data_IF_376250330985
#
_entry.id   IF_376250330985
#
_cell.length_a   1.000
_cell.length_b   1.000
_cell.length_c   1.000
_cell.angle_alpha   90.00
_cell.angle_beta   90.00
_cell.angle_gamma   90.00
#
_symmetry.space_group_name_H-M   'P 1'
#
loop_
_entity.id
_entity.type
_entity.pdbx_description
1 polymer ?
#
# COMPACT_ATOMS: atom_id res chain seq x y z
N UNK A 1 7.68 7.31 17.68
CA UNK A 1 6.86 7.01 18.57
C UNK A 1 6.39 5.60 18.45
N UNK A 2 6.65 4.47 19.15
CA UNK A 2 6.61 2.93 19.45
C UNK A 2 5.20 3.23 20.09
N UNK A 3 4.06 2.08 19.40
CA UNK A 3 2.67 2.29 19.96
C UNK A 3 2.73 0.65 20.51
N UNK A 4 2.77 0.47 21.74
CA UNK A 4 2.78 -0.83 22.06
C UNK A 4 3.50 -2.01 21.43
N UNK A 5 5.28 -1.60 21.92
CA UNK A 5 6.26 -1.90 21.53
C UNK A 5 6.58 -3.86 21.34
N UNK A 6 5.92 -4.32 21.92
CA UNK A 6 5.69 -5.62 21.94
C UNK A 6 6.02 -6.47 20.22
N UNK A 7 7.16 -7.02 20.18
CA UNK A 7 7.60 -7.47 19.40
C UNK A 7 8.10 -6.58 17.90
N UNK A 8 8.27 -5.58 18.18
CA UNK A 8 9.08 -4.66 17.52
C UNK A 8 10.42 -5.03 17.18
N UNK A 9 11.34 -5.05 15.98
CA UNK A 9 12.36 -5.75 15.83
C UNK A 9 12.91 -4.53 14.77
N UNK A 10 13.95 -3.76 14.96
CA UNK A 10 14.32 -2.50 14.38
C UNK A 10 16.03 -3.27 14.12
N UNK A 11 16.23 -3.33 13.10
CA UNK A 11 17.53 -4.12 12.63
C UNK A 11 18.94 -2.25 12.95
N UNK A 12 20.16 -2.86 13.33
CA UNK A 12 20.80 -2.04 13.70
C UNK A 12 21.57 -1.07 12.75
N UNK A 13 20.83 -1.16 11.39
CA UNK A 13 21.48 0.26 10.10
C UNK A 13 20.22 0.91 9.86
N UNK A 14 18.74 0.49 10.89
CA UNK A 14 17.75 1.30 10.03
C UNK A 14 18.22 2.74 10.51
N UNK A 15 17.53 3.41 9.62
CA UNK A 15 17.31 5.41 10.14
C UNK A 15 16.16 5.20 9.68
N UNK A 16 15.66 6.45 11.08
CA UNK A 16 13.95 6.43 11.18
C UNK A 16 13.91 8.12 11.07
N UNK A 17 13.09 8.56 10.41
CA UNK A 17 13.07 10.08 10.38
C UNK A 17 12.16 10.70 11.28
N UNK A 18 11.75 11.70 11.04
CA UNK A 18 10.35 12.77 12.58
C UNK A 18 9.15 12.34 12.54
N UNK A 19 8.73 12.26 13.24
CA UNK A 19 6.91 11.83 13.24
C UNK A 19 6.89 10.84 12.64
N UNK A 20 7.36 9.26 13.40
CA UNK A 20 7.39 8.16 12.60
C UNK A 20 6.14 7.16 13.53
N UNK A 21 5.44 6.81 13.35
CA UNK A 21 4.45 5.86 14.39
C UNK A 21 4.49 4.22 14.03
N UNK A 22 5.21 3.69 15.12
CA UNK A 22 5.20 2.28 14.90
C UNK A 22 4.94 1.48 15.81
N UNK A 23 3.64 0.72 15.42
CA UNK A 23 3.10 -0.49 16.02
C UNK A 23 3.48 -1.64 16.40
N UNK A 24 3.18 -2.45 17.23
CA UNK A 24 3.25 -3.43 17.61
C UNK A 24 3.75 -4.75 16.60
N UNK A 25 4.51 -5.78 16.82
CA UNK A 25 5.35 -6.78 15.84
C UNK A 25 5.67 -6.25 14.41
N UNK A 26 6.45 -4.97 14.57
CA UNK A 26 6.37 -4.49 13.37
C UNK A 26 8.60 -4.91 12.93
N UNK A 27 8.58 -5.12 12.09
CA UNK A 27 10.41 -5.87 12.09
C UNK A 27 10.59 -4.52 10.47
N UNK A 28 11.91 -3.82 11.20
CA UNK A 28 12.06 -3.14 10.08
C UNK A 28 13.68 -3.88 9.89
N UNK A 29 13.80 -4.90 9.19
CA UNK A 29 14.70 -5.50 8.45
C UNK A 29 15.49 -5.94 7.38
N UNK A 30 16.58 -6.78 7.46
CA UNK A 30 17.41 -6.70 5.93
C UNK A 30 17.08 -8.52 5.72
N UNK A 31 17.03 -8.45 4.57
CA UNK A 31 17.10 -10.01 3.06
C UNK A 31 18.09 -10.61 3.66
N UNK A 32 19.17 -10.38 4.58
CA UNK A 32 20.11 -11.34 5.01
C UNK A 32 21.18 -11.68 3.80
N UNK A 33 21.20 -10.73 2.44
CA UNK A 33 21.90 -10.93 1.28
C UNK A 33 23.09 -9.86 1.49
N UNK A 34 22.39 -8.44 1.98
CA UNK A 34 23.46 -7.36 1.67
C UNK A 34 24.16 -7.02 3.11
N UNK A 35 25.36 -6.09 3.26
CA UNK A 35 26.49 -6.32 3.48
C UNK A 35 26.85 -4.80 3.95
N UNK A 36 26.81 -4.58 5.36
CA UNK A 36 26.80 -2.75 5.66
C UNK A 36 25.39 -2.24 5.78
N UNK A 37 24.94 -1.16 4.92
CA UNK A 37 23.57 -0.79 5.12
C UNK A 37 22.59 -1.65 4.80
N UNK A 38 21.77 -2.34 5.74
CA UNK A 38 21.00 -3.77 4.78
C UNK A 38 19.87 -4.00 5.46
N UNK A 39 19.46 -2.55 6.13
CA UNK A 39 18.11 -2.46 6.96
C UNK A 39 17.64 -1.16 6.20
N UNK A 40 15.99 -0.68 6.57
CA UNK A 40 15.42 0.09 5.53
C UNK A 40 15.89 1.59 6.61
N UNK A 41 15.56 2.70 5.66
CA UNK A 41 15.44 3.97 5.73
C UNK A 41 13.98 4.44 5.45
N UNK A 42 13.52 5.27 6.63
CA UNK A 42 12.06 5.53 6.53
C UNK A 42 12.50 6.94 6.62
N UNK A 43 11.06 7.70 5.95
CA UNK A 43 11.07 9.07 5.66
C UNK A 43 10.73 9.64 7.43
N UNK A 44 10.03 10.96 6.78
CA UNK A 44 9.08 11.66 8.17
C UNK A 44 7.73 11.45 8.06
N UNK A 45 6.94 11.47 8.99
CA UNK A 45 5.26 11.31 9.01
C UNK A 45 5.15 9.82 8.65
N UNK A 46 6.02 8.59 8.96
CA UNK A 46 5.56 7.51 7.93
C UNK A 46 5.08 6.09 9.61
N UNK A 47 4.12 6.29 8.93
CA UNK A 47 2.86 4.85 10.09
C UNK A 47 2.99 4.00 9.37
N UNK A 48 3.47 2.78 10.10
CA UNK A 48 3.85 1.46 10.63
C UNK A 48 3.07 0.52 10.64
N UNK A 49 1.93 -0.33 10.30
CA UNK A 49 0.90 -0.49 10.97
C UNK A 49 1.44 -2.42 11.60
N UNK A 50 0.48 -2.56 12.22
CA UNK A 50 0.89 -3.65 13.21
C UNK A 50 1.22 -5.36 12.29
N UNK A 51 2.23 -5.71 13.05
CA UNK A 51 2.99 -6.73 12.20
C UNK A 51 3.47 -6.73 10.70
N UNK A 52 3.72 -5.50 10.08
CA UNK A 52 3.89 -5.34 9.59
C UNK A 52 5.83 -5.50 8.71
N UNK A 53 6.00 -5.74 7.84
CA UNK A 53 7.50 -5.96 7.55
C UNK A 53 8.54 -5.28 6.31
N UNK A 54 9.07 -4.56 6.90
CA UNK A 54 10.11 -3.68 6.02
C UNK A 54 11.18 -4.44 5.86
N UNK A 55 11.78 -4.99 4.42
CA UNK A 55 12.64 -6.05 4.71
C UNK A 55 13.80 -5.98 3.14
N UNK A 56 14.83 -4.41 3.63
CA UNK A 56 15.72 -4.50 2.90
C UNK A 56 16.48 -3.09 2.90
N UNK A 57 17.61 -2.56 2.29
CA UNK A 57 18.18 -1.57 2.15
C UNK A 57 17.53 -0.42 1.36
N UNK A 58 16.33 -0.22 1.32
CA UNK A 58 15.68 0.69 0.49
C UNK A 58 15.06 1.89 1.54
N UNK A 59 14.85 2.79 0.97
CA UNK A 59 14.07 3.86 1.35
C UNK A 59 12.74 4.19 1.08
N UNK A 60 12.00 3.98 2.05
CA UNK A 60 10.25 4.55 2.67
C UNK A 60 10.20 6.13 2.39
N UNK A 61 9.59 6.74 1.33
CA UNK A 61 9.12 8.68 1.38
C UNK A 61 9.14 9.06 2.79
N UNK A 62 8.12 10.08 2.37
CA UNK A 62 7.90 10.67 3.53
C UNK A 62 6.53 10.69 3.30
N UNK A 63 5.40 10.80 4.51
CA UNK A 63 4.25 10.75 4.50
C UNK A 63 3.65 9.29 3.92
N UNK A 64 4.42 8.12 4.30
CA UNK A 64 4.08 6.69 3.27
C UNK A 64 3.22 6.64 4.66
N UNK A 65 2.02 5.53 4.53
CA UNK A 65 1.24 4.53 5.46
C UNK A 65 1.88 3.16 4.84
N UNK A 66 2.25 2.43 5.73
CA UNK A 66 2.36 0.93 5.35
C UNK A 66 1.08 0.32 5.91
N UNK A 67 0.18 -0.44 5.47
CA UNK A 67 -1.05 -1.24 6.13
C UNK A 67 -0.32 -2.08 7.04
N UNK A 68 -1.00 -2.52 7.97
CA UNK A 68 -1.01 -3.78 9.15
C UNK A 68 -0.65 -5.46 8.31
N UNK A 69 0.10 -6.13 8.77
CA UNK A 69 0.69 -7.02 8.04
C UNK A 69 1.45 -7.41 6.89
N UNK A 70 1.37 -5.71 6.29
CA UNK A 70 1.99 -5.86 4.95
C UNK A 70 3.68 -6.10 4.89
N UNK A 71 4.26 -6.40 3.44
CA UNK A 71 5.34 -7.34 3.84
C UNK A 71 6.07 -6.25 2.59
N UNK A 72 6.99 -5.04 2.77
CA UNK A 72 7.32 -4.14 1.68
C UNK A 72 8.79 -5.00 2.13
N UNK A 73 9.28 -5.11 0.57
CA UNK A 73 10.09 -5.47 0.04
C UNK A 73 11.20 -4.68 -1.11
N UNK A 74 10.52 -3.43 -1.55
CA UNK A 74 10.75 -2.54 -2.87
C UNK A 74 10.46 -1.45 -1.78
N UNK A 75 11.25 0.03 -2.41
CA UNK A 75 11.24 1.73 -2.12
C UNK A 75 9.86 1.78 -2.20
N UNK A 76 9.12 2.65 -1.39
CA UNK A 76 7.85 3.47 -1.32
C UNK A 76 8.27 4.63 -1.68
N UNK A 77 7.86 5.80 -2.80
CA UNK A 77 7.54 6.72 -3.09
C UNK A 77 7.10 7.86 -1.63
N UNK A 78 7.00 9.13 -1.66
CA UNK A 78 6.12 9.61 -0.88
C UNK A 78 4.69 10.16 -1.02
N UNK A 79 3.97 10.10 0.08
CA UNK A 79 2.84 10.15 -0.07
C UNK A 79 1.96 9.30 -0.40
N UNK A 80 2.62 7.98 -0.02
CA UNK A 80 2.16 6.46 -0.63
C UNK A 80 1.14 5.49 0.18
N UNK A 81 0.41 4.99 -0.02
CA UNK A 81 -0.04 3.92 1.18
C UNK A 81 0.35 2.37 0.53
N UNK A 82 1.03 1.36 1.35
CA UNK A 82 1.51 0.14 0.68
C UNK A 82 1.02 -0.68 1.36
N UNK A 83 0.06 -1.65 0.78
CA UNK A 83 -0.50 -2.69 0.71
C UNK A 83 -0.55 -4.01 0.60
N UNK A 84 -0.67 -5.54 1.61
CA UNK A 84 -0.65 -6.81 0.94
C UNK A 84 0.91 -6.94 1.64
N UNK A 85 0.67 -8.69 1.13
CA UNK A 85 2.13 -9.15 0.54
C UNK A 85 1.75 -10.04 -0.74
N UNK A 86 3.37 -9.61 -1.13
CA UNK A 86 3.95 -8.96 -1.08
C UNK A 86 3.45 -7.42 -1.00
N UNK A 87 3.64 -6.33 -0.47
CA UNK A 87 3.30 -5.04 -0.67
C UNK A 87 3.11 -4.61 -1.96
N UNK A 88 2.08 -3.92 -2.38
CA UNK A 88 1.74 -2.90 -3.63
C UNK A 88 1.66 -1.61 -2.73
N UNK A 89 1.66 -0.82 -3.76
CA UNK A 89 1.16 0.82 -3.72
C UNK A 89 -0.16 1.10 -3.81
N UNK A 90 -1.50 0.93 -3.21
CA UNK A 90 -3.07 0.90 -3.22
C UNK A 90 -3.20 2.35 -3.25
N UNK A 91 -2.20 3.56 -3.17
CA UNK A 91 -2.37 5.01 -3.50
C UNK A 91 -1.35 5.74 -3.47
N UNK A 92 -1.07 6.83 -4.25
CA UNK A 92 -0.12 7.96 -4.34
C UNK A 92 -0.75 9.23 -4.55
N UNK A 93 0.16 9.93 -3.90
CA UNK A 93 -0.81 11.52 -4.23
C UNK A 93 -2.17 12.08 -3.74
N UNK A 94 -2.35 10.58 -2.14
CA UNK A 94 -3.62 11.36 -1.52
C UNK A 94 -3.82 12.72 -0.63
N UNK A 95 -4.25 13.37 0.40
CA UNK A 95 -4.32 14.13 1.03
C UNK A 95 -3.62 13.27 2.19
N UNK A 96 -2.62 14.25 2.50
CA UNK A 96 -1.61 14.46 3.55
C UNK A 96 -2.31 13.65 4.81
N UNK A 97 -1.91 12.44 5.01
CA UNK A 97 -2.48 11.39 5.64
C UNK A 97 -2.18 11.53 7.58
N UNK A 98 -2.50 13.23 8.10
CA UNK A 98 -2.67 12.94 9.57
C UNK A 98 -3.85 12.11 10.34
N UNK A 99 -4.44 11.02 9.28
CA UNK A 99 -5.56 10.05 9.93
C UNK A 99 -5.27 8.98 10.36
N UNK A 100 -5.20 8.28 11.17
CA UNK A 100 -4.62 7.15 11.74
C UNK A 100 -5.87 5.72 11.41
N UNK A 101 -6.36 6.57 10.38
CA UNK A 101 -7.49 5.78 9.32
C UNK A 101 -6.16 4.48 8.96
N UNK A 102 -6.86 3.06 9.50
CA UNK A 102 -6.02 1.52 8.91
C UNK A 102 -7.30 0.77 8.81
N UNK A 103 -8.56 1.46 8.62
CA UNK A 103 -9.50 0.71 8.10
C UNK A 103 -10.32 0.82 6.80
N UNK A 104 -10.12 2.15 6.58
CA UNK A 104 -10.25 2.35 4.64
C UNK A 104 -8.94 2.15 3.96
N UNK A 105 -8.38 1.36 4.04
CA UNK A 105 -7.46 1.11 2.71
C UNK A 105 -7.85 0.16 1.85
N UNK A 106 -7.61 0.67 0.47
CA UNK A 106 -7.96 0.29 -0.83
C UNK A 106 -7.19 -0.67 -0.81
N UNK A 107 -8.13 -1.83 -1.38
CA UNK A 107 -7.68 -3.21 -2.05
C UNK A 107 -6.92 -3.47 -3.50
N UNK A 108 -5.71 -3.18 -3.41
CA UNK A 108 -5.17 -3.41 -4.91
C UNK A 108 -5.56 -4.33 -5.76
N UNK A 109 -6.58 -5.28 -5.12
CA UNK A 109 -6.72 -6.81 -5.81
C UNK A 109 -7.89 -6.12 -6.77
N UNK A 110 -8.44 -5.46 -5.70
CA UNK A 110 -10.27 -5.25 -5.97
C UNK A 110 -10.14 -4.05 -7.43
N UNK A 111 -9.09 -3.55 -6.78
CA UNK A 111 -9.11 -2.28 -7.95
C UNK A 111 -8.38 -2.67 -9.21
N UNK A 112 -7.48 -3.49 -9.25
CA UNK A 112 -7.50 -4.28 -10.87
C UNK A 112 -8.32 -5.35 -11.52
N UNK A 113 -9.06 -6.03 -10.42
CA UNK A 113 -10.65 -6.77 -11.48
C UNK A 113 -11.59 -5.85 -11.60
N UNK A 114 -11.91 -4.43 -10.28
CA UNK A 114 -12.56 -3.13 -10.91
C UNK A 114 -12.56 -3.00 -12.89
N UNK A 115 -10.71 -2.46 -12.85
CA UNK A 115 -10.56 -2.02 -14.01
C UNK A 115 -10.61 -3.35 -15.76
N UNK A 116 -10.52 -4.05 -14.64
CA UNK A 116 -10.22 -5.53 -15.65
C UNK A 116 -12.57 -5.20 -16.48
N UNK A 117 -12.45 -5.82 -15.32
CA UNK A 117 -14.24 -5.88 -15.46
C UNK A 117 -14.39 -4.56 -16.83
N UNK A 118 -14.04 -3.62 -16.13
CA UNK A 118 -14.44 -2.23 -17.47
C UNK A 118 -14.27 -2.03 -18.74
N UNK A 119 -12.70 -2.59 -18.68
CA UNK A 119 -12.13 -3.32 -19.56
C UNK A 119 -13.23 -4.20 -20.68
N UNK A 120 -13.43 -5.32 -19.93
CA UNK A 120 -14.12 -6.19 -20.82
C UNK A 120 -15.47 -5.78 -21.24
N UNK A 121 -16.19 -4.77 -20.07
CA UNK A 121 -17.32 -4.39 -20.66
C UNK A 121 -17.71 -3.76 -22.20
N UNK A 122 -16.17 -3.18 -21.91
CA UNK A 122 -16.31 -1.70 -23.25
C UNK A 122 -15.64 -2.56 -24.84
N UNK A 123 -14.80 -3.82 -24.13
CA UNK A 123 -14.88 -4.68 -25.34
C UNK A 123 -16.04 -6.09 -25.75
N UNK A 124 -16.62 -5.84 -24.52
CA UNK A 124 -18.53 -6.43 -24.99
C UNK A 124 -19.43 -5.92 -25.90
N UNK A 125 -18.96 -4.44 -25.29
CA UNK A 125 -20.13 -3.21 -26.68
C UNK A 125 -19.61 -3.26 -27.56
N UNK A 126 -18.58 -3.20 -28.16
CA UNK A 126 -17.48 -3.17 -29.24
C UNK A 126 -17.72 -4.54 -29.83
N UNK A 127 -17.90 -5.71 -29.29
CA UNK A 127 -18.52 -6.87 -30.30
C UNK A 127 -19.47 -7.27 -30.24
N UNK A 128 -20.82 -6.28 -30.06
CA UNK A 128 -21.80 -6.44 -29.86
C UNK A 128 -22.40 -7.67 -29.41
N UNK A 129 -22.18 -7.93 -28.44
CA UNK A 129 -21.99 -8.72 -26.68
C UNK A 129 -22.65 -8.39 -25.92
N UNK A 130 -24.10 -9.02 -26.00
CA UNK A 130 -24.76 -8.14 -24.17
C UNK A 130 -24.12 -8.85 -22.94
N UNK A 131 -23.99 -7.95 -22.17
CA UNK A 131 -23.17 -8.54 -20.68
C UNK A 131 -23.94 -8.77 -20.22
N UNK A 132 -23.80 -10.43 -19.75
CA UNK A 132 -24.22 -11.47 -18.66
C UNK A 132 -25.41 -10.09 -17.32
N UNK A 133 -26.08 -10.48 -17.41
CA UNK A 133 -26.26 -9.73 -15.94
C UNK A 133 -25.58 -9.84 -14.87
N UNK A 134 -25.14 -8.91 -14.45
CA UNK A 134 -24.43 -8.88 -13.37
C UNK A 134 -25.37 -9.28 -12.10
N UNK A 135 -24.92 -10.29 -11.81
CA UNK A 135 -25.20 -10.76 -10.58
C UNK A 135 -25.19 -9.75 -9.29
N UNK A 136 -25.90 -9.05 -8.95
CA UNK A 136 -25.12 -8.00 -7.99
C UNK A 136 -24.92 -8.95 -6.50
N UNK A 137 -23.71 -9.14 -6.41
CA UNK A 137 -23.22 -8.82 -4.96
C UNK A 137 -22.80 -7.53 -5.14
N UNK A 138 -23.53 -6.91 -4.34
CA UNK A 138 -23.01 -5.64 -3.33
C UNK A 138 -22.19 -5.39 -3.64
N UNK A 139 -21.14 -5.27 -4.53
CA UNK A 139 -19.10 -4.85 -4.19
C UNK A 139 -19.97 -2.87 -4.64
N UNK A 140 -19.99 -2.86 -3.65
CA UNK A 140 -19.63 -1.30 -2.88
C UNK A 140 -18.15 -2.04 -2.95
N UNK A 141 -16.92 -1.54 -3.98
CA UNK A 141 -16.06 -2.09 -4.01
C UNK A 141 -15.04 -0.98 -3.14
N UNK A 142 -15.61 -0.06 -2.71
CA UNK A 142 -14.88 1.21 -1.74
C UNK A 142 -13.47 1.58 -2.48
N UNK A 143 -13.83 1.59 -3.75
CA UNK A 143 -12.70 1.66 -4.47
C UNK A 143 -12.94 3.59 -4.93
N UNK A 144 -13.68 4.01 -4.76
CA UNK A 144 -14.04 5.41 -5.03
C UNK A 144 -13.47 5.65 -6.75
N UNK A 145 -13.65 4.58 -7.10
CA UNK A 145 -13.45 4.59 -8.82
C UNK A 145 -14.54 5.17 -9.72
N UNK A 146 -14.48 6.39 -10.24
CA UNK A 146 -15.51 6.85 -11.02
C UNK A 146 -14.91 7.09 -12.43
N UNK A 147 -16.09 6.44 -13.19
CA UNK A 147 -15.95 6.24 -14.50
C UNK A 147 -15.01 7.30 -15.27
N UNK A 148 -15.12 8.70 -15.31
CA UNK A 148 -14.37 9.56 -15.53
C UNK A 148 -13.05 9.83 -15.05
N UNK A 149 -12.44 8.81 -14.04
CA UNK A 149 -11.22 8.77 -14.04
C UNK A 149 -10.45 8.16 -14.58
N UNK A 150 -10.61 7.55 -15.74
CA UNK A 150 -10.15 6.39 -16.50
C UNK A 150 -9.54 7.08 -18.23
N UNK A 151 -9.47 8.65 -17.97
CA UNK A 151 -8.66 9.47 -19.24
C UNK A 151 -7.00 9.82 -18.90
N UNK A 152 -6.74 9.74 -17.40
CA UNK A 152 -5.54 10.01 -16.96
C UNK A 152 -4.60 9.04 -16.72
N UNK A 153 -5.43 7.77 -16.99
CA UNK A 153 -4.09 6.73 -16.47
C UNK A 153 -3.53 5.43 -18.21
N UNK A 154 -4.02 6.64 -19.56
CA UNK A 154 -3.45 6.13 -21.01
C UNK A 154 -1.97 6.31 -21.27
N UNK A 155 -1.06 5.91 -20.18
CA UNK A 155 0.43 6.20 -21.22
C UNK A 155 1.02 4.88 -22.01
#
# INVERSE_FOLDING_TARGET
FIDHGMGVVIGETTEIGDNCLIYQGVTLGGTGKDRGKRHPTLGNNVMVGAGARVLGPFKVGNNVKIAANAVVLEAIPDNCTAVGVPARIARCNGKPTTDLDQVHIPDPVAQELCKMDVRLSQLEKKAGITPAPKDEPNLDCGCGFRSDDYDDYVI
#
